data_IF_042570125830
#
_entry.id   IF_042570125830
#
_cell.length_a   1.000
_cell.length_b   1.000
_cell.length_c   1.000
_cell.angle_alpha   90.00
_cell.angle_beta   90.00
_cell.angle_gamma   90.00
#
_symmetry.space_group_name_H-M   'P 1'
#
loop_
_entity.id
_entity.type
_entity.pdbx_description
1 polymer ?
#
# COMPACT_ATOMS: atom_id res chain seq x y z
N UNK A 1 -14.00 -48.22 48.61
CA UNK A 1 -14.72 -46.75 47.92
C UNK A 1 -15.58 -47.14 47.15
N UNK A 2 -16.89 -46.69 46.96
CA UNK A 2 -17.97 -47.29 46.59
C UNK A 2 -17.83 -46.44 45.31
N UNK A 3 -18.70 -47.46 44.20
CA UNK A 3 -18.93 -46.26 42.58
C UNK A 3 -19.87 -45.07 42.92
N UNK A 4 -20.43 -45.04 44.08
CA UNK A 4 -21.12 -44.01 43.69
C UNK A 4 -20.37 -42.68 44.78
N UNK A 5 -19.19 -43.13 44.77
CA UNK A 5 -18.14 -41.78 45.13
C UNK A 5 -17.41 -41.07 43.92
N UNK A 6 -16.85 -42.62 43.21
CA UNK A 6 -16.51 -42.28 41.41
C UNK A 6 -17.45 -41.29 40.74
N UNK A 7 -18.26 -41.84 41.08
CA UNK A 7 -19.71 -40.90 40.01
C UNK A 7 -19.53 -39.50 40.30
N UNK A 8 -19.52 -39.36 42.25
CA UNK A 8 -19.78 -37.56 42.40
C UNK A 8 -18.65 -37.22 41.86
N UNK A 9 -17.17 -37.37 42.04
CA UNK A 9 -16.23 -36.71 41.73
C UNK A 9 -15.67 -36.46 40.07
N UNK A 10 -16.29 -37.66 39.63
CA UNK A 10 -16.99 -37.26 37.76
C UNK A 10 -17.84 -36.39 37.62
N UNK A 11 -18.86 -36.05 38.32
CA UNK A 11 -19.34 -34.52 38.20
C UNK A 11 -19.43 -33.30 38.44
N UNK A 12 -18.25 -33.77 39.60
CA UNK A 12 -17.39 -32.49 40.06
C UNK A 12 -16.55 -31.93 39.16
N UNK A 13 -16.13 -32.69 38.67
CA UNK A 13 -14.64 -32.71 37.47
C UNK A 13 -15.46 -31.86 36.36
N UNK A 14 -16.59 -32.15 35.68
CA UNK A 14 -17.42 -31.85 34.76
C UNK A 14 -17.92 -30.30 35.45
N UNK A 15 -18.85 -30.44 36.35
CA UNK A 15 -19.35 -29.23 36.89
C UNK A 15 -17.88 -27.77 36.45
N UNK A 16 -16.68 -28.27 37.34
CA UNK A 16 -16.10 -26.94 37.55
C UNK A 16 -14.98 -27.03 36.11
N UNK A 17 -15.28 -27.64 34.69
CA UNK A 17 -15.28 -27.61 33.19
C UNK A 17 -15.72 -26.08 32.64
N UNK A 18 -16.79 -26.62 33.06
CA UNK A 18 -17.97 -25.25 32.27
C UNK A 18 -18.44 -24.32 33.15
N UNK A 19 -17.60 -24.08 34.08
CA UNK A 19 -17.62 -22.42 34.95
C UNK A 19 -16.33 -22.00 34.30
N UNK A 20 -15.42 -21.80 33.41
CA UNK A 20 -14.56 -21.06 32.67
C UNK A 20 -14.52 -20.93 31.11
N UNK A 21 -15.77 -20.52 30.65
CA UNK A 21 -15.55 -19.47 29.42
C UNK A 21 -14.62 -18.64 29.84
N UNK A 22 -13.57 -18.64 29.04
CA UNK A 22 -12.36 -17.57 29.27
C UNK A 22 -12.94 -16.28 28.87
N UNK A 23 -13.92 -15.26 29.42
CA UNK A 23 -14.14 -14.25 28.98
C UNK A 23 -13.37 -13.16 28.61
N UNK A 24 -13.09 -13.11 27.49
CA UNK A 24 -12.38 -12.23 26.33
C UNK A 24 -12.18 -11.06 26.91
N UNK A 25 -10.31 -11.26 26.97
CA UNK A 25 -9.47 -10.61 27.67
C UNK A 25 -10.15 -9.25 26.95
N UNK A 26 -10.62 -8.22 27.78
CA UNK A 26 -11.47 -6.93 27.27
C UNK A 26 -10.22 -6.35 26.56
N UNK A 27 -10.27 -6.17 25.15
CA UNK A 27 -9.06 -5.54 24.44
C UNK A 27 -9.17 -4.23 25.46
N UNK A 28 -7.91 -4.20 26.64
CA UNK A 28 -7.80 -2.56 27.11
C UNK A 28 -7.15 -2.15 25.87
N UNK A 29 -8.00 -0.87 25.31
CA UNK A 29 -8.00 0.13 24.43
C UNK A 29 -7.20 1.24 24.80
N UNK A 30 -5.87 0.71 24.31
CA UNK A 30 -4.57 1.72 24.58
C UNK A 30 -4.27 3.00 24.60
N UNK A 31 -4.06 3.89 24.60
CA UNK A 31 -4.57 5.24 25.35
C UNK A 31 -3.49 5.56 23.66
N UNK A 32 -4.64 5.84 22.81
CA UNK A 32 -4.15 5.81 21.16
C UNK A 32 -3.25 7.29 20.75
N UNK A 33 -2.67 7.58 21.81
CA UNK A 33 -1.47 8.85 22.47
C UNK A 33 -0.63 7.98 23.36
N UNK A 34 0.17 6.89 22.73
CA UNK A 34 0.63 6.24 23.16
C UNK A 34 2.43 6.64 22.97
N UNK A 35 3.33 6.27 24.09
CA UNK A 35 4.74 6.45 23.79
C UNK A 35 5.48 6.54 22.11
N UNK A 36 4.84 5.25 22.13
CA UNK A 36 5.34 4.45 20.57
C UNK A 36 4.89 5.65 19.29
N UNK A 37 3.74 6.21 19.10
CA UNK A 37 3.35 7.42 18.78
C UNK A 37 3.97 8.32 18.34
N UNK A 38 4.45 8.65 19.60
CA UNK A 38 5.49 9.91 19.72
C UNK A 38 7.11 9.81 19.18
N UNK A 39 7.09 8.22 19.73
CA UNK A 39 8.82 7.31 18.62
C UNK A 39 8.45 7.99 17.29
N UNK A 40 7.06 7.44 16.52
CA UNK A 40 7.05 7.37 15.42
C UNK A 40 7.32 8.93 14.52
N UNK A 41 6.63 9.76 15.56
CA UNK A 41 6.71 10.97 14.87
C UNK A 41 7.84 11.60 15.10
N UNK A 42 9.01 11.55 16.25
CA UNK A 42 10.16 11.88 16.09
C UNK A 42 11.25 11.36 14.99
N UNK A 43 10.53 9.94 14.68
CA UNK A 43 11.61 9.01 13.92
C UNK A 43 11.13 9.62 12.31
N UNK A 44 10.16 9.82 12.58
CA UNK A 44 9.55 10.69 10.39
C UNK A 44 10.05 12.21 10.78
N UNK A 45 10.20 12.95 11.95
CA UNK A 45 10.76 14.26 11.53
C UNK A 45 12.66 14.02 11.62
N UNK A 46 12.97 13.42 12.52
CA UNK A 46 14.75 12.86 11.96
C UNK A 46 14.84 13.07 10.35
N UNK A 47 13.62 11.96 10.17
CA UNK A 47 14.00 11.72 8.72
C UNK A 47 14.10 12.62 7.69
N UNK A 48 12.67 13.28 7.73
CA UNK A 48 12.60 14.51 6.97
C UNK A 48 14.00 15.40 6.97
N UNK A 49 14.19 15.44 8.36
CA UNK A 49 15.56 16.21 8.16
C UNK A 49 16.47 15.89 7.60
N UNK A 50 16.97 14.71 7.98
CA UNK A 50 18.15 14.17 6.87
C UNK A 50 17.67 14.23 5.61
N UNK A 51 16.46 13.93 5.22
CA UNK A 51 16.47 14.46 3.89
C UNK A 51 16.28 15.39 2.89
N UNK A 52 16.41 16.93 3.47
CA UNK A 52 16.61 17.91 2.85
C UNK A 52 17.95 18.05 3.36
N UNK A 53 18.56 17.68 4.46
CA UNK A 53 20.09 17.98 4.09
C UNK A 53 21.10 17.03 3.05
N UNK A 54 20.58 15.74 2.89
CA UNK A 54 20.96 14.70 2.09
C UNK A 54 21.16 15.99 0.62
N UNK A 55 21.93 15.77 -0.07
CA UNK A 55 22.65 16.04 -1.20
C UNK A 55 24.12 16.95 -1.70
N UNK A 56 23.98 16.39 -2.97
CA UNK A 56 25.96 16.95 -3.51
C UNK A 56 26.43 18.37 -2.59
N UNK A 57 25.02 19.20 -3.08
CA UNK A 57 25.61 20.87 -2.87
C UNK A 57 25.38 21.06 -1.58
N UNK A 58 26.42 21.67 -1.22
CA UNK A 58 26.69 22.16 0.04
C UNK A 58 25.93 23.18 0.56
N UNK A 59 24.61 23.47 1.50
CA UNK A 59 23.85 23.69 1.91
C UNK A 59 24.40 25.66 2.53
N UNK A 60 25.90 25.07 3.17
CA UNK A 60 25.96 25.89 3.97
C UNK A 60 27.32 26.87 3.37
N UNK A 61 27.70 27.00 2.30
CA UNK A 61 28.92 27.23 1.86
C UNK A 61 28.94 27.44 0.34
N UNK A 62 28.06 27.25 -0.29
CA UNK A 62 27.97 26.90 -1.86
C UNK A 62 27.44 28.21 -2.56
N UNK A 63 27.36 29.31 -3.43
CA UNK A 63 26.71 30.21 -4.19
C UNK A 63 25.80 29.30 -4.67
N UNK A 64 24.53 29.45 -4.50
CA UNK A 64 23.35 28.58 -5.10
C UNK A 64 22.69 27.50 -4.20
N UNK A 65 23.58 27.45 -3.34
CA UNK A 65 22.89 26.01 -2.74
C UNK A 65 21.23 26.51 -1.89
N UNK A 66 21.31 27.58 -1.34
CA UNK A 66 19.80 28.13 -1.04
C UNK A 66 18.77 27.99 -2.30
N UNK A 67 18.93 28.86 -3.09
CA UNK A 67 17.89 28.65 -4.37
C UNK A 67 17.38 26.89 -4.54
N UNK A 68 18.80 25.99 -4.82
CA UNK A 68 18.19 25.00 -5.31
C UNK A 68 17.73 24.03 -3.56
N UNK A 69 17.95 24.46 -2.67
CA UNK A 69 17.10 24.18 -1.99
C UNK A 69 15.53 24.58 -1.74
N UNK A 70 15.20 25.37 -2.05
CA UNK A 70 13.98 25.72 -2.19
C UNK A 70 13.37 25.26 -3.38
N UNK A 71 14.00 25.59 -4.31
CA UNK A 71 13.20 24.47 -5.96
C UNK A 71 13.40 23.90 -5.51
N UNK A 72 14.01 22.51 -5.27
CA UNK A 72 13.71 21.21 -5.69
C UNK A 72 13.85 20.09 -4.22
N UNK A 73 14.37 20.68 -3.17
CA UNK A 73 14.28 20.02 -1.95
C UNK A 73 13.02 19.96 -1.32
N UNK A 74 12.63 21.02 -1.15
CA UNK A 74 11.54 21.21 -0.26
C UNK A 74 10.27 20.78 -0.74
N UNK A 75 10.12 20.66 -2.42
CA UNK A 75 8.85 20.92 -3.07
C UNK A 75 8.93 18.60 -3.11
N UNK A 76 9.85 18.21 -3.49
CA UNK A 76 9.95 17.18 -3.78
C UNK A 76 10.00 15.95 -1.81
N UNK A 77 10.42 16.27 -1.04
CA UNK A 77 10.09 16.09 0.64
C UNK A 77 8.55 16.06 0.45
N UNK A 78 7.69 16.94 0.34
CA UNK A 78 6.48 17.70 0.48
C UNK A 78 5.84 15.94 -0.61
N UNK A 79 6.13 16.18 -1.83
CA UNK A 79 5.46 15.35 -2.31
C UNK A 79 5.82 13.96 -1.84
N UNK A 80 7.07 13.57 -1.53
CA UNK A 80 7.46 11.82 -1.03
C UNK A 80 6.51 11.47 0.53
N UNK A 81 6.35 12.82 1.43
CA UNK A 81 5.34 12.65 2.43
C UNK A 81 3.79 12.19 1.85
N UNK A 82 3.23 13.60 1.04
CA UNK A 82 1.71 13.31 0.65
C UNK A 82 1.58 11.95 -0.17
N UNK A 83 2.70 11.70 -1.00
CA UNK A 83 2.53 10.18 -1.49
C UNK A 83 2.71 8.85 -0.61
N UNK A 84 3.34 8.69 0.36
CA UNK A 84 3.21 8.10 1.33
C UNK A 84 2.09 8.07 1.96
N UNK A 85 1.51 8.98 3.05
CA UNK A 85 0.43 9.58 3.64
C UNK A 85 -0.37 8.62 2.84
N UNK A 86 -0.83 9.40 1.74
CA UNK A 86 -1.79 8.72 0.81
C UNK A 86 -2.05 7.24 1.19
N UNK A 87 -0.37 6.49 0.62
CA UNK A 87 -0.56 5.39 0.51
C UNK A 87 -0.60 4.60 1.53
N UNK A 88 -0.55 5.00 2.77
CA UNK A 88 -0.75 4.24 4.05
C UNK A 88 -2.32 4.36 4.07
N UNK A 89 -3.17 5.47 3.72
CA UNK A 89 -4.54 6.00 4.00
C UNK A 89 -5.02 4.95 3.63
N UNK A 90 -4.85 4.77 1.96
CA UNK A 90 -5.30 3.39 1.21
C UNK A 90 -5.25 1.98 1.49
N UNK A 91 -3.77 2.12 2.17
CA UNK A 91 -3.65 0.68 2.44
C UNK A 91 -4.33 0.59 3.61
N UNK A 92 -4.35 1.23 4.73
CA UNK A 92 -5.56 0.93 5.70
C UNK A 92 -7.10 0.93 4.94
N UNK A 93 -7.42 2.65 4.69
CA UNK A 93 -9.09 2.16 3.88
C UNK A 93 -9.55 0.26 3.31
N UNK A 94 -8.54 -0.10 2.75
CA UNK A 94 -8.10 -1.44 2.04
C UNK A 94 -8.42 -2.58 2.73
N UNK A 95 -7.57 -2.56 3.65
CA UNK A 95 -7.83 -4.01 5.02
C UNK A 95 -8.57 -3.82 5.73
N UNK A 96 -9.61 -2.49 5.63
CA UNK A 96 -10.73 -1.95 6.62
C UNK A 96 -12.08 -2.67 6.06
N UNK A 97 -11.69 -2.45 4.75
CA UNK A 97 -13.00 -2.75 3.62
C UNK A 97 -12.75 -4.39 3.47
N UNK A 98 -11.68 -4.73 3.07
CA UNK A 98 -11.53 -6.45 3.35
C UNK A 98 -11.15 -7.51 4.26
N UNK A 99 -11.37 -6.91 5.45
CA UNK A 99 -11.05 -7.26 6.84
C UNK A 99 -9.71 -8.08 6.54
N UNK A 100 -8.82 -8.05 5.74
CA UNK A 100 -7.74 -8.26 5.23
C UNK A 100 -6.57 -7.86 5.74
N UNK A 101 -5.54 -7.91 6.48
CA UNK A 101 -4.39 -7.39 6.41
C UNK A 101 -3.04 -7.73 5.45
N UNK A 102 -3.52 -8.51 4.64
CA UNK A 102 -2.61 -8.70 3.72
C UNK A 102 -3.04 -8.29 2.24
N UNK A 103 -3.91 -6.95 2.22
CA UNK A 103 -4.26 -6.72 0.57
C UNK A 103 -4.08 -5.42 1.40
N UNK A 104 -3.57 -5.00 -0.02
CA UNK A 104 -3.20 -3.40 -0.16
C UNK A 104 -3.88 -3.14 -1.67
N UNK A 105 -4.15 -1.95 -1.97
CA UNK A 105 -4.23 -1.17 -3.22
C UNK A 105 -3.70 -1.51 -4.59
N UNK A 106 -2.38 -1.87 -4.49
CA UNK A 106 -1.47 -2.15 -4.70
C UNK A 106 -1.67 -3.53 -5.39
N UNK A 107 -1.20 -4.70 -4.24
CA UNK A 107 -2.04 -6.06 -4.50
C UNK A 107 -3.01 -6.63 -5.65
N UNK A 108 -4.09 -5.34 -5.89
CA UNK A 108 -4.95 -5.80 -6.92
C UNK A 108 -4.46 -5.38 -8.15
N UNK A 109 -3.97 -5.24 -8.44
CA UNK A 109 -2.82 -4.95 -9.70
C UNK A 109 -3.47 -3.51 -10.13
N UNK A 110 -3.60 -2.40 -9.21
CA UNK A 110 -3.95 -1.29 -9.53
C UNK A 110 -2.24 -0.64 -10.20
N UNK A 111 -1.67 -0.74 -9.66
CA UNK A 111 -0.15 -0.24 -10.44
C UNK A 111 -0.08 -0.31 -11.48
N UNK A 112 -0.34 -1.84 -11.74
CA UNK A 112 -0.03 -2.42 -13.53
C UNK A 112 -1.06 -1.46 -14.81
N UNK A 113 -2.25 -1.75 -13.75
CA UNK A 113 -3.60 -0.81 -14.83
C UNK A 113 -3.05 0.39 -14.54
N UNK A 114 -2.53 1.49 -13.77
CA UNK A 114 -1.83 2.87 -13.79
C UNK A 114 -1.02 3.26 -14.92
N UNK A 115 0.23 2.03 -14.42
CA UNK A 115 1.65 1.93 -15.89
C UNK A 115 1.14 2.04 -16.61
N UNK A 116 -0.34 0.77 -17.15
CA UNK A 116 -0.06 0.65 -18.66
C UNK A 116 -0.94 1.89 -18.92
N UNK A 117 -1.92 2.77 -18.17
CA UNK A 117 -2.85 3.58 -18.76
C UNK A 117 -1.99 4.66 -18.92
N UNK A 118 -0.85 5.45 -18.28
CA UNK A 118 -0.01 6.49 -18.69
C UNK A 118 1.06 5.88 -19.76
N UNK A 119 1.59 4.81 -20.36
CA UNK A 119 1.91 4.41 -21.09
C UNK A 119 1.28 4.31 -22.67
N UNK A 120 -0.14 4.22 -22.05
CA UNK A 120 -0.59 4.80 -23.60
C UNK A 120 -1.38 6.25 -23.59
N UNK A 121 -1.26 6.70 -23.32
CA UNK A 121 -1.36 8.04 -22.77
C UNK A 121 -0.31 8.81 -23.38
N UNK A 122 1.33 8.67 -23.04
CA UNK A 122 2.08 9.11 -24.16
C UNK A 122 2.48 8.52 -25.14
N UNK A 123 2.00 7.17 -25.27
CA UNK A 123 2.17 6.86 -27.01
C UNK A 123 0.76 7.50 -27.91
N UNK A 124 -0.11 7.52 -27.09
CA UNK A 124 -1.37 8.51 -27.65
C UNK A 124 -1.40 9.88 -28.25
N UNK A 125 -0.55 10.10 -27.23
CA UNK A 125 -0.42 11.83 -27.27
C UNK A 125 0.75 11.90 -26.32
N UNK A 126 1.86 12.35 -27.03
CA UNK A 126 3.28 12.44 -26.54
C UNK A 126 3.29 13.51 -25.75
N UNK A 127 3.39 15.03 -26.41
CA UNK A 127 2.95 16.10 -25.38
C UNK A 127 1.29 16.11 -24.62
N UNK A 128 1.24 15.52 -24.16
CA UNK A 128 0.69 15.17 -22.92
C UNK A 128 1.07 15.93 -21.79
N UNK A 129 0.32 16.88 -21.12
CA UNK A 129 0.76 17.71 -20.06
C UNK A 129 1.04 16.75 -18.99
N UNK A 130 1.32 16.90 -18.03
CA UNK A 130 1.52 15.65 -16.41
C UNK A 130 0.05 15.64 -15.95
N UNK A 131 -0.75 16.18 -15.91
CA UNK A 131 -2.05 16.33 -15.71
C UNK A 131 -2.84 15.64 -16.88
N UNK A 132 -2.62 15.20 -17.82
CA UNK A 132 -3.37 14.54 -19.01
C UNK A 132 -2.77 13.24 -18.71
N UNK A 133 -1.63 12.67 -18.78
CA UNK A 133 -0.91 11.86 -17.85
C UNK A 133 -1.14 10.75 -16.61
N UNK A 134 -1.85 11.63 -15.48
CA UNK A 134 -2.20 11.05 -14.59
C UNK A 134 -3.64 10.88 -14.83
N UNK A 135 -4.31 11.75 -15.41
CA UNK A 135 -5.73 11.19 -15.64
C UNK A 135 -5.81 9.97 -16.18
N UNK A 136 -4.91 9.56 -16.95
CA UNK A 136 -4.88 8.63 -18.45
C UNK A 136 -4.68 7.36 -16.78
N UNK A 137 -3.78 7.89 -16.13
CA UNK A 137 -3.42 6.51 -15.14
C UNK A 137 -4.70 6.33 -14.00
N UNK A 138 -4.94 7.57 -14.05
CA UNK A 138 -6.18 7.27 -13.21
C UNK A 138 -7.15 6.54 -13.40
N UNK A 139 -7.72 6.69 -14.72
CA UNK A 139 -8.81 6.22 -15.41
C UNK A 139 -8.67 4.91 -15.38
N UNK A 140 -7.11 4.05 -16.03
CA UNK A 140 -7.04 2.81 -16.53
C UNK A 140 -7.03 2.34 -15.50
N UNK A 141 -6.00 3.05 -14.37
CA UNK A 141 -6.50 1.91 -12.43
C UNK A 141 -7.63 2.21 -12.07
N UNK A 142 -8.88 2.73 -12.26
CA UNK A 142 -9.99 2.77 -12.00
C UNK A 142 -10.74 1.75 -12.92
N UNK A 143 -10.61 1.48 -13.75
CA UNK A 143 -11.34 0.47 -14.85
C UNK A 143 -10.63 -1.10 -14.44
N UNK A 144 -9.30 -1.22 -14.30
CA UNK A 144 -8.64 -1.96 -13.80
C UNK A 144 -9.41 -2.62 -12.75
N UNK A 145 -9.16 -1.81 -11.65
CA UNK A 145 -10.01 -2.36 -10.37
C UNK A 145 -11.09 -2.41 -10.56
N UNK A 146 -12.09 -2.01 -11.51
CA UNK A 146 -13.61 -2.36 -11.85
C UNK A 146 -13.24 -3.86 -12.08
N UNK A 147 -12.60 -4.20 -13.33
CA UNK A 147 -12.40 -5.24 -13.90
C UNK A 147 -11.82 -6.69 -12.84
N UNK A 148 -11.11 -6.24 -11.52
CA UNK A 148 -10.46 -7.16 -10.84
C UNK A 148 -12.40 -7.36 -9.55
N UNK A 149 -12.44 -6.80 -9.44
CA UNK A 149 -14.16 -7.00 -8.73
C UNK A 149 -14.84 -7.48 -9.57
N UNK A 150 -15.10 -7.28 -10.49
CA UNK A 150 -15.95 -8.24 -11.71
C UNK A 150 -15.35 -9.94 -11.48
N UNK A 151 -14.21 -9.99 -11.38
CA UNK A 151 -13.29 -11.26 -11.96
C UNK A 151 -13.57 -11.37 -10.70
N UNK A 152 -13.04 -10.87 -9.60
CA UNK A 152 -13.62 -11.58 -7.93
C UNK A 152 -15.05 -11.98 -7.71
N UNK A 153 -16.00 -11.58 -8.25
CA UNK A 153 -17.87 -11.84 -7.91
C UNK A 153 -17.57 -13.14 -8.98
N UNK A 154 -16.62 -13.60 -9.87
CA UNK A 154 -16.90 -14.94 -10.52
C UNK A 154 -16.62 -15.87 -9.33
N UNK A 155 -15.81 -15.88 -8.78
CA UNK A 155 -14.82 -16.73 -7.87
C UNK A 155 -15.84 -16.87 -6.84
N UNK A 156 -16.23 -18.78 -6.97
CA UNK A 156 -16.97 -18.63 -5.55
C UNK A 156 -16.39 -19.26 -4.38
N UNK A 157 -15.03 -19.57 -4.40
CA UNK A 157 -13.92 -19.57 -3.38
C UNK A 157 -13.73 -18.32 -2.50
N UNK A 158 -14.77 -18.25 -1.32
CA UNK A 158 -14.72 -17.33 -0.49
C UNK A 158 -13.69 -17.18 0.75
N UNK A 159 -11.94 -17.44 0.99
CA UNK A 159 -11.26 -17.62 1.37
C UNK A 159 -10.52 -16.33 1.34
N UNK A 160 -9.91 -15.96 2.42
CA UNK A 160 -9.20 -14.79 2.38
C UNK A 160 -8.15 -14.34 1.60
N UNK A 161 -7.31 -15.41 1.21
CA UNK A 161 -5.94 -15.72 0.53
C UNK A 161 -6.43 -15.52 -1.08
N UNK A 162 -7.18 -15.63 -1.41
CA UNK A 162 -7.82 -15.61 -2.88
C UNK A 162 -7.75 -14.11 -3.58
N UNK A 163 -8.27 -13.13 -2.38
CA UNK A 163 -8.31 -11.35 -3.38
C UNK A 163 -6.97 -11.35 -3.56
N UNK A 164 -5.81 -11.35 -2.91
CA UNK A 164 -4.26 -11.34 -3.31
C UNK A 164 -4.11 -11.83 -4.68
N UNK A 165 -4.07 -13.43 -4.49
CA UNK A 165 -3.67 -14.22 -5.68
C UNK A 165 -4.28 -13.72 -6.80
N UNK A 166 -5.35 -13.73 -6.84
CA UNK A 166 -6.29 -13.00 -8.03
C UNK A 166 -5.52 -11.62 -8.31
N UNK A 167 -5.36 -10.82 -7.52
CA UNK A 167 -4.98 -9.30 -8.07
C UNK A 167 -3.08 -9.50 -8.50
N UNK A 168 -2.70 -10.15 -7.63
CA UNK A 168 -1.43 -10.46 -8.45
C UNK A 168 -1.08 -11.37 -9.74
N UNK A 169 -2.26 -11.98 -10.14
CA UNK A 169 -2.39 -12.88 -11.26
C UNK A 169 -2.52 -11.78 -12.58
N UNK A 170 -3.69 -10.91 -12.40
CA UNK A 170 -4.54 -10.06 -12.88
C UNK A 170 -3.26 -8.95 -13.20
N UNK A 171 -2.22 -8.49 -12.50
CA UNK A 171 -1.18 -7.61 -12.31
C UNK A 171 -0.59 -8.11 -13.59
N UNK A 172 0.00 -9.53 -13.22
CA UNK A 172 1.00 -9.81 -14.07
C UNK A 172 0.59 -10.14 -15.80
N UNK A 173 -1.17 -10.70 -15.75
CA UNK A 173 -1.56 -10.15 -17.52
C UNK A 173 -0.69 -8.97 -17.74
N UNK A 174 -1.27 -7.96 -17.21
CA UNK A 174 -1.56 -6.30 -17.50
C UNK A 174 0.09 -5.91 -17.95
N UNK A 175 0.93 -6.65 -16.62
CA UNK A 175 2.27 -6.50 -16.76
C UNK A 175 3.00 -6.94 -18.21
N UNK A 176 2.23 -8.06 -18.03
CA UNK A 176 3.24 -8.72 -19.50
C UNK A 176 2.82 -8.07 -20.84
N UNK A 177 1.58 -7.49 -20.58
CA UNK A 177 0.87 -6.55 -21.49
C UNK A 177 1.83 -5.48 -22.02
N UNK A 178 1.92 -4.92 -20.66
CA UNK A 178 2.47 -3.55 -20.38
C UNK A 178 4.49 -3.93 -20.86
N UNK A 179 4.72 -4.63 -20.54
CA UNK A 179 6.34 -5.38 -21.53
C UNK A 179 5.96 -5.42 -22.70
N UNK A 180 5.19 -5.83 -23.07
CA UNK A 180 5.37 -6.43 -24.74
C UNK A 180 5.12 -4.95 -25.64
N UNK A 181 3.83 -4.17 -25.10
CA UNK A 181 4.06 -2.82 -25.61
C UNK A 181 5.50 -1.76 -25.75
N UNK A 182 6.18 -1.82 -24.06
CA UNK A 182 7.23 -1.13 -23.81
C UNK A 182 8.26 -1.61 -25.00
N UNK A 183 8.42 -2.59 -24.84
CA UNK A 183 9.50 -3.57 -26.32
C UNK A 183 9.28 -2.77 -27.46
N UNK A 184 7.91 -2.69 -28.25
CA UNK A 184 7.34 -2.05 -29.48
C UNK A 184 7.56 -1.00 -29.48
N UNK A 185 7.59 0.00 -28.41
CA UNK A 185 7.85 1.37 -28.34
C UNK A 185 9.21 2.35 -27.83
N UNK A 186 9.98 1.06 -27.69
CA UNK A 186 11.34 1.48 -26.85
C UNK A 186 10.99 1.95 -25.45
N UNK A 187 10.07 1.92 -24.64
CA UNK A 187 9.73 2.13 -23.60
C UNK A 187 10.40 1.49 -22.16
N UNK A 188 10.95 0.51 -22.39
CA UNK A 188 11.30 -0.25 -21.05
C UNK A 188 11.77 0.11 -20.50
N UNK A 189 13.08 1.22 -20.41
CA UNK A 189 13.42 1.59 -19.22
C UNK A 189 11.82 2.58 -18.45
N UNK A 190 11.43 3.03 -19.49
CA UNK A 190 10.50 4.33 -19.38
C UNK A 190 9.76 3.34 -18.10
N UNK A 191 9.28 2.44 -18.51
CA UNK A 191 7.98 1.65 -17.67
C UNK A 191 9.06 0.81 -16.32
N UNK A 192 9.89 0.67 -16.53
CA UNK A 192 10.86 0.43 -15.33
C UNK A 192 11.00 1.52 -14.35
N UNK A 193 11.20 2.50 -15.07
CA UNK A 193 11.47 3.56 -13.92
C UNK A 193 9.85 3.98 -13.06
N UNK A 194 8.44 4.15 -13.97
CA UNK A 194 7.22 4.48 -13.63
C UNK A 194 7.06 3.21 -12.68
N UNK A 195 7.53 1.99 -12.69
CA UNK A 195 7.23 0.73 -11.20
C UNK A 195 7.83 0.79 -10.34
N UNK A 196 9.09 1.59 -10.30
CA UNK A 196 10.13 1.73 -9.11
C UNK A 196 9.86 2.52 -8.34
N UNK A 197 8.77 3.77 -9.07
CA UNK A 197 8.08 5.08 -8.50
C UNK A 197 9.60 6.33 -8.49
N UNK A 198 9.65 7.06 -9.37
CA UNK A 198 10.42 8.28 -9.29
C UNK A 198 10.16 9.72 -9.39
N UNK A 199 10.42 10.33 -8.12
CA UNK A 199 10.28 11.76 -7.58
C UNK A 199 11.30 12.77 -8.42
N UNK A 200 12.05 12.29 -9.46
CA UNK A 200 13.06 13.31 -9.93
C UNK A 200 12.89 14.55 -10.65
N UNK A 201 11.53 14.64 -11.12
CA UNK A 201 10.92 15.99 -12.16
C UNK A 201 10.12 16.43 -11.11
N UNK A 202 10.31 16.42 -9.70
CA UNK A 202 9.52 17.46 -8.83
C UNK A 202 10.85 18.46 -8.69
#
# INVERSE_FOLDING_TARGET
MTLAEAARRRNETRRNRTGQVPRGAASAKAPLFGWPLLLGILGVAILLAVSLLTGVYDVFGGDGGAQMFQITRIPRTIALVLAGAAMAMCGLVMQLLTQNRFVEPTTTGTTEWAGLGLMLTVIIYPDASIVARMVGAIIAAFIGTIVFFVFLRRVSLKSSLIVPIVGIMLGAVVGAVSTFIAVQTDMLQSLGIWFAGSFTSI
#
